data_IF_975344310485
#
_entry.id   IF_975344310485
#
_cell.length_a   1.000
_cell.length_b   1.000
_cell.length_c   1.000
_cell.angle_alpha   90.00
_cell.angle_beta   90.00
_cell.angle_gamma   90.00
#
_symmetry.space_group_name_H-M   'P 1'
#
loop_
_entity.id
_entity.type
_entity.pdbx_description
1 polymer ?
#
# COMPACT_ATOMS: atom_id res chain seq x y z
N UNK A 1 57.00 -2.54 -56.30
CA UNK A 1 55.89 -3.44 -55.37
C UNK A 1 54.80 -3.03 -54.22
N UNK A 2 54.87 -1.54 -53.89
CA UNK A 2 53.64 -0.80 -53.30
C UNK A 2 52.49 -0.60 -54.19
N UNK A 3 52.21 -0.44 -55.00
CA UNK A 3 51.48 -0.18 -55.73
C UNK A 3 50.00 -1.48 -55.61
N UNK A 4 50.03 -2.70 -55.22
CA UNK A 4 49.47 -3.96 -54.94
C UNK A 4 48.81 -3.28 -53.31
N UNK A 5 49.09 -3.34 -51.98
CA UNK A 5 48.99 -3.09 -51.02
C UNK A 5 47.46 -1.72 -50.78
N UNK A 6 47.62 -0.77 -52.12
CA UNK A 6 46.83 0.06 -51.75
C UNK A 6 45.33 -0.40 -52.56
N UNK A 7 44.91 -1.86 -53.04
CA UNK A 7 43.91 -2.14 -53.39
C UNK A 7 43.14 -3.66 -52.27
N UNK A 8 44.40 -3.81 -51.56
CA UNK A 8 44.05 -4.89 -50.77
C UNK A 8 43.51 -4.32 -49.49
N UNK A 9 43.61 -3.15 -48.77
CA UNK A 9 43.29 -2.00 -48.09
C UNK A 9 41.91 -1.94 -47.68
N UNK A 10 41.04 -1.78 -48.96
CA UNK A 10 39.89 -1.27 -48.93
C UNK A 10 39.29 -2.54 -48.76
N UNK A 11 39.35 -3.68 -49.50
CA UNK A 11 39.07 -5.10 -49.36
C UNK A 11 38.93 -5.91 -47.83
N UNK A 12 39.90 -5.30 -46.84
CA UNK A 12 39.58 -6.23 -45.72
C UNK A 12 38.80 -5.13 -44.96
N UNK A 13 38.61 -4.03 -44.76
CA UNK A 13 37.92 -3.00 -44.11
C UNK A 13 35.74 -3.60 -44.46
N UNK A 14 35.94 -4.03 -45.75
CA UNK A 14 34.52 -4.40 -46.20
C UNK A 14 34.06 -5.18 -45.35
N UNK A 15 34.20 -6.04 -44.61
CA UNK A 15 33.50 -7.47 -43.73
C UNK A 15 33.32 -6.71 -42.63
N UNK A 16 34.41 -5.76 -42.33
CA UNK A 16 34.20 -5.01 -40.59
C UNK A 16 32.54 -4.55 -40.38
N UNK A 17 32.26 -4.13 -41.79
CA UNK A 17 30.59 -2.95 -41.98
C UNK A 17 29.50 -4.31 -41.83
N UNK A 18 29.96 -5.53 -41.76
CA UNK A 18 28.01 -6.51 -41.75
C UNK A 18 28.76 -6.89 -39.98
N UNK A 19 28.57 -5.79 -39.12
CA UNK A 19 27.98 -5.82 -37.65
C UNK A 19 26.46 -6.15 -38.25
N UNK A 20 26.44 -7.72 -37.82
CA UNK A 20 24.74 -8.16 -37.57
C UNK A 20 24.21 -7.39 -36.62
N UNK A 21 23.67 -6.53 -37.08
CA UNK A 21 22.23 -5.86 -36.58
C UNK A 21 21.60 -7.42 -36.38
N UNK A 22 21.52 -8.22 -35.48
CA UNK A 22 20.55 -8.86 -34.81
C UNK A 22 19.35 -8.45 -34.70
N UNK A 23 18.91 -8.53 -35.87
CA UNK A 23 17.02 -8.28 -35.57
C UNK A 23 16.75 -8.48 -34.09
N UNK A 24 16.49 -7.11 -33.85
CA UNK A 24 15.57 -6.86 -32.32
C UNK A 24 14.20 -7.47 -32.71
N UNK A 25 13.71 -9.16 -32.39
CA UNK A 25 12.50 -8.96 -32.48
C UNK A 25 11.71 -8.61 -31.73
N UNK A 26 11.26 -7.46 -31.90
CA UNK A 26 9.92 -6.96 -31.05
C UNK A 26 8.55 -7.68 -31.23
N UNK A 27 8.46 -8.84 -31.60
CA UNK A 27 7.50 -9.81 -31.68
C UNK A 27 7.62 -10.39 -29.73
N UNK A 28 8.44 -10.18 -29.20
CA UNK A 28 9.24 -10.89 -27.92
C UNK A 28 8.53 -9.86 -27.22
N UNK A 29 8.43 -8.98 -27.50
CA UNK A 29 7.92 -7.56 -25.91
C UNK A 29 6.69 -7.93 -26.13
N UNK A 30 5.91 -8.53 -26.86
CA UNK A 30 4.30 -8.91 -26.63
C UNK A 30 4.02 -10.04 -25.34
N UNK A 31 5.32 -10.71 -24.93
CA UNK A 31 5.09 -11.73 -23.88
C UNK A 31 5.28 -10.80 -22.25
N UNK A 32 6.47 -10.08 -22.56
CA UNK A 32 6.92 -9.37 -21.42
C UNK A 32 5.94 -8.73 -20.22
N UNK A 33 5.59 -10.13 -19.55
CA UNK A 33 4.42 -9.53 -18.38
C UNK A 33 5.52 -8.88 -17.01
N UNK A 34 5.40 -7.75 -16.82
CA UNK A 34 5.99 -6.76 -15.64
C UNK A 34 5.00 -7.05 -14.58
N UNK A 35 5.63 -6.90 -13.57
CA UNK A 35 4.49 -6.84 -11.94
C UNK A 35 5.53 -5.92 -11.16
N UNK A 36 5.18 -4.73 -11.32
CA UNK A 36 5.75 -3.42 -10.10
C UNK A 36 5.10 -3.60 -9.00
N UNK A 37 5.90 -3.35 -8.40
CA UNK A 37 5.47 -3.11 -7.21
C UNK A 37 5.28 -1.59 -6.68
N UNK A 38 4.41 -1.09 -5.89
CA UNK A 38 4.16 0.62 -5.55
C UNK A 38 3.95 0.76 -4.10
N UNK A 39 4.94 0.70 -3.08
CA UNK A 39 4.64 1.14 -1.91
C UNK A 39 3.92 2.64 -1.27
N UNK A 40 3.08 2.39 -0.74
CA UNK A 40 2.19 3.88 -0.35
C UNK A 40 1.85 3.91 1.09
N UNK A 41 2.50 4.58 1.73
CA UNK A 41 2.15 5.16 3.08
C UNK A 41 0.95 5.67 3.19
N UNK A 42 0.28 4.92 4.31
CA UNK A 42 -1.50 4.99 4.17
C UNK A 42 -2.08 6.13 5.25
N UNK A 43 -1.78 6.04 6.43
CA UNK A 43 -2.04 6.50 7.63
C UNK A 43 -1.27 6.15 8.86
N UNK A 44 -0.98 7.71 9.56
CA UNK A 44 -0.36 7.68 10.43
C UNK A 44 -1.33 8.56 11.43
N UNK A 45 -1.81 8.53 12.97
CA UNK A 45 -2.42 8.82 13.68
C UNK A 45 -1.75 8.62 15.31
N UNK A 46 -1.94 9.08 16.42
CA UNK A 46 -1.61 9.17 17.22
C UNK A 46 -3.09 9.83 18.21
N UNK A 47 -3.91 8.97 18.99
CA UNK A 47 -5.43 9.16 19.57
C UNK A 47 -4.64 9.58 21.38
N UNK A 48 -4.42 10.37 21.78
CA UNK A 48 -4.52 10.56 23.48
C UNK A 48 -5.50 9.84 24.09
N UNK A 49 -5.42 9.15 24.97
CA UNK A 49 -6.99 8.85 25.55
C UNK A 49 -8.20 9.73 26.32
N UNK A 50 -7.26 11.51 26.23
CA UNK A 50 -8.57 12.38 26.81
C UNK A 50 -9.56 12.39 24.87
N UNK A 51 -9.14 12.21 24.18
CA UNK A 51 -9.47 12.62 23.30
C UNK A 51 -10.87 11.50 22.87
N UNK A 52 -11.08 10.36 23.73
CA UNK A 52 -12.41 9.68 24.11
C UNK A 52 -13.34 10.63 24.59
N UNK A 53 -12.92 11.49 25.51
CA UNK A 53 -14.29 12.52 26.01
C UNK A 53 -14.51 13.66 25.36
N UNK A 54 -15.82 13.44 25.77
CA UNK A 54 -16.35 14.93 24.68
C UNK A 54 -16.06 16.33 25.24
N UNK A 55 -15.50 17.15 25.17
CA UNK A 55 -14.70 18.07 25.71
C UNK A 55 -16.25 19.13 25.76
N UNK A 56 -17.68 18.74 25.59
CA UNK A 56 -18.62 20.32 26.19
C UNK A 56 -19.28 19.60 27.01
N UNK A 57 -19.14 17.99 27.00
CA UNK A 57 -19.88 17.31 28.29
C UNK A 57 -19.83 16.88 28.85
N UNK A 58 -17.92 16.18 28.44
CA UNK A 58 -17.37 15.47 29.81
C UNK A 58 -17.62 13.82 29.65
N UNK A 59 -18.63 13.65 29.01
CA UNK A 59 -18.90 12.29 28.50
C UNK A 59 -18.14 11.43 27.79
N UNK A 60 -18.01 10.00 27.78
CA UNK A 60 -16.84 9.28 27.19
C UNK A 60 -17.61 9.08 25.65
N UNK A 61 -17.04 9.31 24.73
CA UNK A 61 -17.06 9.45 23.27
C UNK A 61 -16.03 7.88 23.11
N UNK A 62 -17.23 6.78 22.73
CA UNK A 62 -16.89 5.27 22.68
C UNK A 62 -16.33 5.17 21.34
N UNK A 63 -16.06 6.28 20.10
CA UNK A 63 -15.88 5.38 19.03
C UNK A 63 -15.15 6.87 18.49
N UNK A 64 -14.05 6.65 17.86
CA UNK A 64 -13.00 7.82 17.51
C UNK A 64 -13.15 7.15 15.89
N UNK A 65 -13.65 7.98 15.12
CA UNK A 65 -13.33 7.94 13.35
C UNK A 65 -12.93 8.98 12.40
N UNK A 66 -12.10 8.64 11.86
CA UNK A 66 -11.26 9.46 10.62
C UNK A 66 -11.73 8.91 9.10
N UNK A 67 -11.66 9.64 8.23
CA UNK A 67 -11.57 9.65 7.02
C UNK A 67 -10.83 10.03 5.75
N UNK A 68 -9.92 9.38 5.34
CA UNK A 68 -8.96 10.11 4.35
C UNK A 68 -9.33 9.74 2.67
N UNK A 69 -9.06 10.20 1.70
CA UNK A 69 -8.92 9.93 0.13
C UNK A 69 -8.01 9.25 0.21
N UNK A 70 -8.09 8.15 -1.24
CA UNK A 70 -7.04 7.14 -1.48
C UNK A 70 -7.33 7.62 -2.96
N UNK A 71 -6.99 8.59 -3.69
CA UNK A 71 -6.93 9.41 -5.12
C UNK A 71 -6.09 8.22 -5.81
N UNK A 72 -4.87 7.11 -5.41
CA UNK A 72 -4.38 6.06 -6.21
C UNK A 72 -5.20 5.23 -6.77
N UNK A 73 -6.35 4.84 -5.69
CA UNK A 73 -7.38 3.87 -6.28
C UNK A 73 -8.44 4.37 -7.13
N UNK A 74 -8.32 5.72 -7.02
CA UNK A 74 -9.66 6.17 -8.28
C UNK A 74 -9.58 5.94 -9.63
N UNK A 75 -8.10 5.46 -10.05
CA UNK A 75 -7.56 5.62 -11.72
C UNK A 75 -8.13 4.59 -12.11
N UNK A 76 -8.97 4.04 -13.04
CA UNK A 76 -9.13 2.98 -13.52
C UNK A 76 -8.00 1.55 -13.80
N UNK A 77 -7.16 2.62 -14.81
CA UNK A 77 -6.41 1.87 -15.15
C UNK A 77 -5.23 0.94 -14.21
N UNK A 78 -5.43 1.85 -13.19
CA UNK A 78 -4.36 1.20 -11.45
C UNK A 78 -5.55 0.32 -11.00
N UNK A 79 -6.83 0.46 -10.92
CA UNK A 79 -7.50 -0.70 -10.43
C UNK A 79 -8.16 -1.89 -11.08
N UNK A 80 -7.42 -2.11 -12.66
CA UNK A 80 -7.48 -3.35 -13.27
C UNK A 80 -6.30 -4.02 -13.42
N UNK A 81 -5.44 -3.17 -13.08
CA UNK A 81 -3.62 -3.74 -13.05
C UNK A 81 -3.49 -4.17 -12.04
N UNK A 82 -4.01 -3.69 -10.61
CA UNK A 82 -3.65 -4.38 -9.12
C UNK A 82 -4.56 -5.68 -9.21
N UNK A 83 -3.24 -7.06 -9.00
CA UNK A 83 -3.34 -8.21 -8.62
C UNK A 83 -3.42 -8.84 -6.92
N UNK A 84 -3.12 -7.85 -6.26
CA UNK A 84 -2.58 -7.94 -4.97
C UNK A 84 -2.31 -6.77 -4.15
N UNK A 85 -2.69 -6.45 -2.60
CA UNK A 85 -2.22 -5.33 -1.83
C UNK A 85 -1.85 -6.49 -0.51
N UNK A 86 -0.58 -5.83 0.10
CA UNK A 86 0.11 -6.44 1.31
C UNK A 86 -0.25 -5.09 2.23
N UNK A 87 -0.94 -5.38 3.13
CA UNK A 87 -0.97 -3.81 4.20
C UNK A 87 -0.28 -4.79 5.42
N UNK A 88 0.21 -3.67 5.82
CA UNK A 88 1.45 -3.68 7.28
C UNK A 88 0.67 -2.57 8.44
N UNK A 89 0.18 -3.08 9.35
CA UNK A 89 -0.74 -2.10 10.21
C UNK A 89 0.22 -2.40 11.65
N UNK A 90 1.07 -1.09 12.19
CA UNK A 90 1.57 -1.26 13.53
C UNK A 90 1.35 -0.28 14.21
N UNK A 91 0.76 -0.47 15.11
CA UNK A 91 0.08 0.05 16.74
C UNK A 91 1.42 -0.13 18.05
N UNK A 92 1.49 0.99 18.35
CA UNK A 92 1.57 1.20 20.06
C UNK A 92 0.97 1.35 21.19
N UNK A 93 0.12 1.02 21.70
CA UNK A 93 -0.49 0.84 22.54
C UNK A 93 0.14 1.42 23.71
N UNK A 94 -0.01 2.84 24.39
CA UNK A 94 0.86 3.08 25.42
C UNK A 94 -0.57 3.27 27.15
N UNK A 95 -1.79 2.77 26.92
CA UNK A 95 -2.58 2.51 27.56
C UNK A 95 -2.72 0.99 28.48
N UNK A 96 -3.93 1.48 29.54
CA UNK A 96 -4.08 0.41 30.14
C UNK A 96 -5.29 -0.58 29.61
N UNK A 97 -5.52 -0.20 28.33
CA UNK A 97 -6.91 -1.03 27.75
C UNK A 97 -6.91 -1.65 26.05
N UNK A 98 -7.50 -2.63 25.83
CA UNK A 98 -7.31 -3.20 24.82
C UNK A 98 -7.99 -1.89 23.45
N UNK A 99 -8.28 -2.05 22.58
CA UNK A 99 -8.53 -1.31 21.37
C UNK A 99 -9.51 -1.70 20.21
N UNK A 100 -10.46 -1.59 20.06
CA UNK A 100 -11.23 -2.93 18.32
C UNK A 100 -10.55 -1.21 17.80
N UNK A 101 -10.00 -1.87 16.64
CA UNK A 101 -9.80 -1.13 15.18
C UNK A 101 -10.13 -1.75 14.17
N UNK A 102 -11.25 -0.77 13.36
CA UNK A 102 -11.56 -1.28 12.49
C UNK A 102 -10.72 -0.25 11.25
N UNK A 103 -10.53 -0.93 10.02
CA UNK A 103 -10.05 -0.16 8.73
C UNK A 103 -10.97 -1.03 7.86
N UNK A 104 -12.23 0.35 7.14
CA UNK A 104 -12.40 0.01 5.73
C UNK A 104 -12.44 1.03 5.05
N UNK A 105 -12.37 0.00 4.18
CA UNK A 105 -12.40 0.87 2.27
C UNK A 105 -13.91 1.25 1.89
N UNK A 106 -14.03 2.41 1.56
CA UNK A 106 -14.97 2.94 1.16
C UNK A 106 -14.92 3.38 -0.55
N UNK A 107 -16.30 3.15 -1.10
CA UNK A 107 -16.55 3.53 -2.63
C UNK A 107 -17.61 4.88 -2.35
N UNK A 108 -17.20 6.23 -2.17
CA UNK A 108 -18.40 7.52 -1.68
C UNK A 108 -18.06 7.21 -0.23
N UNK A 109 -19.26 7.99 0.55
CA UNK A 109 -19.85 8.15 1.77
C UNK A 109 -19.75 6.84 2.91
N UNK A 110 -21.30 6.07 2.08
CA UNK A 110 -21.09 4.31 2.84
C UNK A 110 -20.82 3.29 2.36
N UNK A 111 -20.48 3.16 1.30
CA UNK A 111 -20.27 1.77 0.65
C UNK A 111 -19.25 1.21 0.97
N UNK A 112 -18.87 0.22 2.03
CA UNK A 112 -17.69 -0.81 2.28
C UNK A 112 -17.94 -2.03 1.28
N UNK A 113 -16.41 -1.74 0.78
CA UNK A 113 -16.23 -2.12 -0.14
C UNK A 113 -15.12 -3.65 0.38
N UNK A 114 -14.08 -3.10 1.36
CA UNK A 114 -13.66 -4.30 2.03
C UNK A 114 -13.40 -3.41 4.13
N UNK A 115 -12.80 -4.30 4.27
CA UNK A 115 -13.01 -4.13 5.75
C UNK A 115 -12.17 -4.93 6.48
N UNK A 116 -11.32 -4.88 7.48
CA UNK A 116 -10.12 -5.36 8.50
C UNK A 116 -10.67 -5.41 9.67
N UNK A 117 -10.78 -5.64 11.01
CA UNK A 117 -10.99 -6.13 12.35
C UNK A 117 -9.89 -6.28 13.09
N UNK A 118 -9.64 -5.55 14.03
CA UNK A 118 -8.08 -6.12 15.38
C UNK A 118 -8.37 -5.62 16.21
N UNK A 119 -8.06 -6.66 17.25
CA UNK A 119 -7.95 -6.20 18.63
C UNK A 119 -6.64 -5.67 18.98
N UNK A 120 -6.22 -4.49 19.48
CA UNK A 120 -5.05 -4.07 19.80
C UNK A 120 -4.97 -3.98 21.05
N UNK A 121 -3.92 -5.08 21.63
CA UNK A 121 -3.86 -5.33 22.76
C UNK A 121 -2.93 -4.18 24.05
N UNK A 122 -4.06 -4.01 25.35
CA UNK A 122 -3.32 -2.99 25.81
C UNK A 122 -1.82 -2.78 26.52
N UNK A 123 -1.26 -2.48 26.49
CA UNK A 123 -0.28 -1.95 26.99
C UNK A 123 0.15 -0.60 28.53
N UNK A 124 1.51 -0.33 28.61
CA UNK A 124 0.92 1.14 29.61
C UNK A 124 2.12 2.15 28.95
N UNK A 125 2.25 3.08 29.42
CA UNK A 125 3.34 4.66 29.39
C UNK A 125 4.55 4.35 29.28
N UNK A 126 5.02 3.63 30.63
CA UNK A 126 6.33 3.26 30.52
C UNK A 126 6.69 1.85 29.50
N UNK A 127 5.61 1.29 29.48
CA UNK A 127 5.84 -0.54 28.43
C UNK A 127 4.69 -0.16 27.58
N UNK A 128 5.24 0.17 26.31
CA UNK A 128 3.95 0.51 25.53
C UNK A 128 4.01 -1.42 25.01
N UNK A 129 2.61 -1.89 24.49
CA UNK A 129 2.63 -3.13 23.69
C UNK A 129 2.54 -2.61 22.14
N UNK A 130 3.39 -2.97 21.49
CA UNK A 130 3.48 -3.09 20.35
C UNK A 130 2.66 -4.02 19.54
N UNK A 131 1.69 -3.93 18.71
CA UNK A 131 1.11 -4.62 17.95
C UNK A 131 0.83 -4.47 16.21
N UNK A 132 1.65 -5.46 15.75
CA UNK A 132 1.90 -5.77 13.89
C UNK A 132 1.24 -6.56 13.75
N UNK A 133 -0.21 -5.87 12.58
CA UNK A 133 -0.78 -6.79 11.65
C UNK A 133 -0.51 -6.82 10.40
N UNK A 134 -0.35 -7.89 9.66
CA UNK A 134 -0.12 -8.20 8.30
C UNK A 134 -1.49 -8.32 7.99
N UNK A 135 -2.11 -7.48 6.64
CA UNK A 135 -2.96 -8.40 5.83
C UNK A 135 -2.84 -8.11 4.47
N UNK A 136 -3.03 -9.34 4.07
CA UNK A 136 -3.16 -9.88 2.61
C UNK A 136 -3.93 -9.64 1.55
N UNK A 137 -4.67 -9.21 0.70
CA UNK A 137 -5.71 -8.82 -0.16
C UNK A 137 -5.32 -9.31 -1.20
N UNK A 138 -5.98 -10.46 -1.42
CA UNK A 138 -5.81 -11.40 -3.03
C UNK A 138 -7.53 -11.27 -4.11
N UNK A 139 -7.04 -12.04 -4.94
CA UNK A 139 -8.26 -12.53 -5.73
C UNK A 139 -9.32 -13.49 -4.63
N UNK A 140 -10.52 -13.26 -4.24
CA UNK A 140 -11.10 -12.30 -5.30
C UNK A 140 -11.44 -10.92 -4.20
N UNK A 141 -10.75 -10.79 -3.01
CA UNK A 141 -11.22 -9.65 -2.43
C UNK A 141 -10.27 -8.35 -2.81
N UNK A 142 -9.57 -8.13 -4.01
CA UNK A 142 -8.78 -7.21 -3.94
C UNK A 142 -9.88 -6.82 -4.95
N UNK A 143 -10.62 -7.45 -5.97
CA UNK A 143 -11.50 -6.71 -6.51
C UNK A 143 -12.58 -5.60 -6.08
N UNK A 144 -12.72 -6.20 -5.04
CA UNK A 144 -13.84 -5.25 -3.85
C UNK A 144 -13.14 -4.06 -3.43
N UNK A 145 -11.71 -4.44 -3.10
CA UNK A 145 -11.03 -3.47 -2.15
C UNK A 145 -10.19 -2.34 -3.50
N UNK A 146 -10.37 -2.43 -4.30
CA UNK A 146 -9.92 -1.62 -5.60
C UNK A 146 -10.81 -0.61 -6.20
N UNK A 147 -12.08 -1.05 -5.64
CA UNK A 147 -13.28 -0.48 -6.38
C UNK A 147 -13.74 0.97 -4.99
N UNK A 148 -12.79 1.11 -3.80
CA UNK A 148 -12.77 1.96 -2.86
C UNK A 148 -11.41 3.28 -3.23
N UNK A 149 -12.20 4.44 -3.27
CA UNK A 149 -11.75 5.63 -3.09
C UNK A 149 -11.31 6.40 -1.65
N UNK A 150 -11.88 5.66 -0.70
CA UNK A 150 -11.41 6.41 0.34
C UNK A 150 -10.97 4.96 1.62
N UNK A 151 -10.73 5.51 2.79
CA UNK A 151 -10.11 4.76 3.79
C UNK A 151 -10.97 5.43 5.45
N UNK A 152 -11.81 4.66 6.32
CA UNK A 152 -12.01 5.35 7.38
C UNK A 152 -11.10 4.03 8.59
N UNK A 153 -10.95 4.74 9.62
CA UNK A 153 -10.21 3.98 10.53
C UNK A 153 -11.50 4.42 11.57
N UNK A 154 -11.82 3.12 12.58
CA UNK A 154 -12.78 3.40 13.50
C UNK A 154 -11.50 2.96 14.57
N UNK A 155 -11.40 3.59 15.98
CA UNK A 155 -11.12 2.96 17.34
C UNK A 155 -12.54 3.10 18.26
N UNK A 156 -12.34 1.78 19.03
CA UNK A 156 -13.50 1.74 19.92
C UNK A 156 -13.03 1.03 21.22
N UNK A 157 -12.68 1.92 22.45
CA UNK A 157 -12.11 1.38 23.59
C UNK A 157 -12.88 0.52 24.26
N UNK A 158 -11.71 -0.93 24.53
CA UNK A 158 -12.41 -1.87 24.99
C UNK A 158 -12.39 -1.97 26.77
N UNK A 159 -13.20 -1.11 26.87
CA UNK A 159 -13.01 -0.99 28.47
C UNK A 159 -13.28 0.22 28.99
N UNK A 160 -12.80 0.65 30.86
CA UNK A 160 -12.85 2.34 31.02
C UNK A 160 -11.85 3.12 30.43
N UNK A 161 -12.28 3.97 30.18
CA UNK A 161 -10.98 5.26 29.75
C UNK A 161 -10.03 5.50 30.44
N UNK A 162 -8.70 4.96 29.91
CA UNK A 162 -7.34 5.14 30.85
C UNK A 162 -7.18 6.58 31.02
N UNK A 163 -6.94 7.03 32.52
CA UNK A 163 -6.47 8.58 33.19
C UNK A 163 -5.40 8.93 31.91
N UNK A 164 -4.71 8.44 31.31
CA UNK A 164 -3.46 8.86 30.18
C UNK A 164 -2.96 7.94 29.28
N UNK A 165 -1.86 7.85 28.70
CA UNK A 165 -1.57 7.57 27.34
C UNK A 165 -1.80 7.61 25.99
N UNK A 166 -1.79 7.20 25.23
CA UNK A 166 -2.00 6.96 23.47
C UNK A 166 -2.20 5.88 23.04
N UNK A 167 -2.87 5.83 22.20
CA UNK A 167 -2.51 4.97 21.13
C UNK A 167 -1.77 5.50 19.84
N UNK A 168 -0.87 4.96 19.23
CA UNK A 168 -0.27 5.35 18.04
C UNK A 168 -0.10 4.10 16.57
N UNK A 169 -0.62 4.54 15.76
CA UNK A 169 -1.02 3.66 14.36
C UNK A 169 -0.17 3.94 13.23
N UNK A 170 0.80 3.47 12.88
CA UNK A 170 1.72 3.74 11.17
C UNK A 170 0.98 2.65 10.60
N UNK A 171 0.32 2.94 9.16
CA UNK A 171 0.56 1.79 7.96
C UNK A 171 1.17 2.25 6.83
N UNK A 172 1.35 1.26 5.97
CA UNK A 172 1.83 0.91 4.88
C UNK A 172 1.04 0.02 4.22
N UNK A 173 0.86 0.39 2.77
CA UNK A 173 0.21 -0.75 1.71
C UNK A 173 1.39 -1.02 0.57
N UNK A 174 1.64 -2.21 0.15
CA UNK A 174 2.62 -2.53 -1.23
C UNK A 174 0.98 -3.02 -2.31
N UNK A 175 1.17 -2.68 -3.07
CA UNK A 175 0.61 -3.08 -4.49
C UNK A 175 1.27 -3.83 -5.35
N UNK A 176 0.52 -4.76 -6.01
CA UNK A 176 1.36 -5.47 -6.89
C UNK A 176 0.35 -5.59 -7.98
N UNK A 177 1.04 -4.61 -9.11
CA UNK A 177 0.29 -4.88 -10.33
C UNK A 177 1.01 -5.89 -11.57
N UNK A 178 0.05 -5.94 -12.68
CA UNK A 178 0.00 -6.71 -13.95
C UNK A 178 0.03 -6.02 -15.15
N UNK A 179 0.80 -5.65 -15.18
CA UNK A 179 1.09 -5.06 -16.69
C UNK A 179 1.15 -5.87 -17.63
N UNK A 180 -0.28 -6.12 -18.76
CA UNK A 180 0.07 -6.78 -20.25
C UNK A 180 0.85 -5.69 -21.19
N UNK A 181 1.41 -5.81 -21.84
CA UNK A 181 2.10 -5.06 -23.15
C UNK A 181 1.42 -5.50 -23.74
N UNK A 182 0.26 -4.15 -24.36
CA UNK A 182 -0.44 -4.37 -25.71
C UNK A 182 0.63 -4.05 -27.01
#
# INVERSE_FOLDING_TARGET
MYRFIWYLLPGLLFPLLTSCVKDTDFDQLQEVVITPEVDVNLLFFEINSNEFVDPVTGLPRMVLSDVTDIPFLDDSDTQEGIIRADFLYEFDNFTSIDYQVTISFRRGADNVTYSVDFIVPAGAVANPQSHIVLDQVEAPQIYDLTQANKMAVTVDPLGQLPAGGSLVMRSKATFYLLINGQ
#
